data_IF_095375917780
#
_entry.id   IF_095375917780
#
_cell.length_a   1.000
_cell.length_b   1.000
_cell.length_c   1.000
_cell.angle_alpha   90.00
_cell.angle_beta   90.00
_cell.angle_gamma   90.00
#
_symmetry.space_group_name_H-M   'P 1'
#
loop_
_entity.id
_entity.type
_entity.pdbx_description
1 polymer ?
#
# COMPACT_ATOMS: atom_id res chain seq x y z
N UNK A 1 20.10 8.55 -2.35
CA UNK A 1 19.10 6.99 -2.94
C UNK A 1 17.60 7.41 -2.54
N UNK A 2 16.73 7.07 -3.25
CA UNK A 2 15.43 7.92 -3.34
C UNK A 2 14.44 6.56 -2.59
N UNK A 3 13.94 7.07 -1.94
CA UNK A 3 13.03 6.12 -0.69
C UNK A 3 11.45 6.59 -1.37
N UNK A 4 10.89 5.36 -1.82
CA UNK A 4 10.16 4.81 -2.42
C UNK A 4 8.89 4.69 -1.51
N UNK A 5 8.39 5.12 -0.65
CA UNK A 5 6.94 4.14 0.25
C UNK A 5 6.11 4.21 -0.15
N UNK A 6 5.74 2.88 -1.04
CA UNK A 6 4.74 2.21 -2.20
C UNK A 6 3.30 1.95 -1.45
N UNK A 7 2.09 2.79 -2.07
CA UNK A 7 0.87 2.08 -1.59
C UNK A 7 0.86 0.54 -1.87
N UNK A 8 0.82 -0.72 -1.25
CA UNK A 8 0.20 -1.81 -1.47
C UNK A 8 -1.13 -1.55 -2.82
N UNK A 9 -0.52 -1.76 -4.41
CA UNK A 9 -1.72 -2.62 -4.83
C UNK A 9 -2.90 -2.56 -5.02
N UNK A 10 -3.92 -1.50 -5.16
CA UNK A 10 -5.10 -1.88 -5.12
C UNK A 10 -5.58 -3.29 -4.65
N UNK A 11 -6.91 -3.49 -3.94
CA UNK A 11 -7.51 -4.49 -3.49
C UNK A 11 -8.17 -5.04 -4.94
N UNK A 12 -7.23 -5.56 -5.82
CA UNK A 12 -7.17 -5.60 -7.40
C UNK A 12 -8.37 -7.25 -7.62
N UNK A 13 -9.77 -7.33 -7.24
CA UNK A 13 -10.23 -7.95 -7.94
C UNK A 13 -10.29 -8.15 -9.48
N UNK A 14 -9.92 -7.28 -10.27
CA UNK A 14 -9.82 -6.83 -12.01
C UNK A 14 -9.48 -7.68 -12.60
N UNK A 15 -8.42 -8.86 -11.59
CA UNK A 15 -8.07 -10.44 -12.30
C UNK A 15 -7.96 -11.54 -11.50
N UNK A 16 -8.11 -11.23 -10.08
CA UNK A 16 -8.27 -12.36 -9.45
C UNK A 16 -9.61 -13.17 -8.78
N UNK A 17 -9.90 -14.24 -8.71
CA UNK A 17 -10.99 -14.82 -8.94
C UNK A 17 -11.75 -15.26 -7.42
N UNK A 18 -13.14 -14.74 -7.49
CA UNK A 18 -13.61 -14.86 -5.89
C UNK A 18 -13.36 -16.53 -5.50
N UNK A 19 -12.75 -17.65 -6.16
CA UNK A 19 -12.43 -18.56 -5.10
C UNK A 19 -10.89 -18.27 -4.65
N UNK A 20 -10.04 -17.13 -5.44
CA UNK A 20 -8.67 -17.09 -4.65
C UNK A 20 -9.10 -16.03 -3.61
N UNK A 21 -9.76 -15.05 -3.66
CA UNK A 21 -9.93 -14.26 -2.46
C UNK A 21 -11.23 -14.97 -1.35
N UNK A 22 -11.96 -15.78 -1.02
CA UNK A 22 -12.65 -17.07 -1.10
C UNK A 22 -11.49 -17.44 -0.04
N UNK A 23 -10.56 -17.90 -0.63
CA UNK A 23 -9.76 -19.05 0.05
C UNK A 23 -8.95 -17.82 0.63
N UNK A 24 -8.37 -16.57 0.55
CA UNK A 24 -7.18 -16.02 0.99
C UNK A 24 -7.74 -15.41 2.62
N UNK A 25 -9.28 -15.12 2.40
CA UNK A 25 -10.19 -14.97 3.40
C UNK A 25 -9.95 -15.93 4.48
N UNK A 26 -10.34 -17.24 4.07
CA UNK A 26 -10.01 -18.21 5.10
C UNK A 26 -8.76 -17.98 5.67
N UNK A 27 -7.77 -18.16 5.60
CA UNK A 27 -6.32 -18.47 5.79
C UNK A 27 -6.18 -17.43 6.56
N UNK A 28 -6.62 -16.03 6.22
CA UNK A 28 -6.52 -14.98 6.65
C UNK A 28 -7.22 -14.85 8.17
N UNK A 29 -8.12 -15.44 8.42
CA UNK A 29 -9.55 -15.90 9.99
C UNK A 29 -8.69 -17.07 10.61
N UNK A 30 -8.21 -18.01 10.03
CA UNK A 30 -7.28 -18.80 9.98
C UNK A 30 -5.95 -18.62 10.72
N UNK A 31 -5.51 -17.57 10.91
CA UNK A 31 -4.04 -16.90 11.32
C UNK A 31 -4.62 -16.04 12.37
N UNK A 32 -5.59 -15.32 12.18
CA UNK A 32 -6.01 -14.27 12.95
C UNK A 32 -6.37 -14.91 14.26
N UNK A 33 -7.07 -16.35 13.95
CA UNK A 33 -7.62 -17.14 14.93
C UNK A 33 -6.33 -17.72 15.99
N UNK A 34 -4.92 -17.90 15.35
CA UNK A 34 -3.54 -17.94 15.69
C UNK A 34 -3.42 -17.00 16.56
N UNK A 35 -3.36 -15.91 16.27
CA UNK A 35 -2.74 -14.99 17.48
C UNK A 35 -1.94 -13.84 16.16
N UNK A 36 -1.81 -14.03 15.08
CA UNK A 36 -1.35 -13.75 14.10
C UNK A 36 -1.72 -11.75 13.66
N UNK A 37 -1.39 -11.06 13.52
CA UNK A 37 -1.84 -9.73 13.76
C UNK A 37 -2.01 -9.55 11.58
N UNK A 38 -2.90 -9.16 12.08
CA UNK A 38 -3.00 -7.82 10.73
C UNK A 38 -2.99 -6.69 10.47
N UNK A 39 -2.49 -6.58 9.34
CA UNK A 39 -2.21 -4.60 9.12
C UNK A 39 -3.52 -3.99 9.84
N UNK A 40 -3.00 -2.98 10.61
CA UNK A 40 -4.03 -1.96 10.89
C UNK A 40 -4.30 -0.66 9.84
N UNK A 41 -5.62 -0.51 9.43
CA UNK A 41 -6.07 0.39 8.62
C UNK A 41 -7.13 1.19 9.38
N UNK A 42 -6.78 2.35 9.98
CA UNK A 42 -7.61 2.99 10.99
C UNK A 42 -8.99 3.92 9.89
N UNK A 43 -9.89 3.86 10.37
CA UNK A 43 -11.04 4.42 9.49
C UNK A 43 -11.61 3.38 8.11
N UNK A 44 -10.99 2.29 7.74
CA UNK A 44 -11.66 1.15 7.23
C UNK A 44 -13.10 0.94 7.78
N UNK A 45 -13.15 0.22 9.08
CA UNK A 45 -14.43 -0.11 9.58
C UNK A 45 -15.62 1.04 9.60
N UNK A 46 -15.15 2.68 10.11
CA UNK A 46 -15.64 3.08 10.29
C UNK A 46 -17.40 3.85 9.38
N UNK A 47 -17.92 3.11 9.08
CA UNK A 47 -19.48 2.66 8.97
C UNK A 47 -20.02 3.26 10.36
N UNK A 48 -20.27 4.84 10.68
CA UNK A 48 -20.79 4.98 12.16
C UNK A 48 -22.26 5.31 11.43
N UNK A 49 -23.34 5.33 12.66
CA UNK A 49 -24.27 5.51 12.17
C UNK A 49 -24.97 6.98 11.39
N UNK A 50 -24.24 7.85 11.36
CA UNK A 50 -24.56 8.62 10.38
C UNK A 50 -23.27 9.36 9.39
N UNK A 51 -22.55 8.23 9.38
CA UNK A 51 -21.47 8.49 8.39
C UNK A 51 -20.93 7.23 7.82
N UNK A 52 -21.07 7.33 6.54
CA UNK A 52 -20.29 5.90 5.33
C UNK A 52 -19.08 7.04 4.67
N UNK A 53 -17.46 6.04 4.74
CA UNK A 53 -17.06 6.87 4.03
C UNK A 53 -17.19 6.54 2.49
N UNK A 54 -16.47 7.61 2.33
CA UNK A 54 -16.81 8.06 0.40
C UNK A 54 -15.34 7.27 -0.30
N UNK A 55 -15.61 6.14 -0.52
CA UNK A 55 -14.82 5.14 -1.62
C UNK A 55 -14.59 5.64 -2.63
N UNK A 56 -13.86 5.97 -3.55
CA UNK A 56 -13.26 6.05 -5.20
C UNK A 56 -13.89 5.28 -5.53
N UNK A 57 -13.99 3.39 -5.48
CA UNK A 57 -13.77 2.91 -5.96
C UNK A 57 -14.99 1.14 -5.54
N UNK A 58 -15.60 1.93 -4.31
CA UNK A 58 -15.62 1.03 -3.08
C UNK A 58 -14.59 0.78 -2.21
N UNK A 59 -15.34 -0.42 -0.90
CA UNK A 59 -14.67 -0.26 -0.01
C UNK A 59 -13.05 -1.14 -0.66
N UNK A 60 -12.28 -1.30 0.13
CA UNK A 60 -10.97 -1.79 -0.25
C UNK A 60 -11.26 -3.31 0.27
N UNK A 61 -10.69 -4.51 -1.04
CA UNK A 61 -10.20 -5.94 -0.07
C UNK A 61 -8.81 -6.18 -0.13
N UNK A 62 -8.63 -6.62 0.68
CA UNK A 62 -7.16 -6.24 1.37
C UNK A 62 -6.92 -8.28 1.69
N UNK A 63 -7.72 -8.83 1.57
CA UNK A 63 -7.32 -9.96 1.93
C UNK A 63 -6.76 -11.53 1.59
N UNK A 64 -5.78 -10.76 -0.27
CA UNK A 64 -4.69 -11.15 -0.17
C UNK A 64 -3.38 -10.89 0.39
N UNK A 65 -3.03 -9.35 0.15
CA UNK A 65 -1.91 -8.36 1.03
C UNK A 65 -2.09 -8.62 2.18
N UNK A 66 -2.86 -8.82 3.16
CA UNK A 66 -3.29 -9.12 4.34
C UNK A 66 -2.43 -10.91 4.72
N UNK A 67 -2.62 -11.98 3.78
CA UNK A 67 -2.47 -13.19 3.98
C UNK A 67 -1.07 -13.01 3.71
N UNK A 68 -0.29 -12.31 2.61
CA UNK A 68 0.84 -12.11 2.21
C UNK A 68 1.52 -11.71 3.24
N UNK A 69 1.07 -10.61 4.04
CA UNK A 69 1.90 -9.74 5.11
C UNK A 69 2.31 -10.76 6.37
N UNK A 70 0.58 -11.50 6.53
CA UNK A 70 1.02 -12.13 7.36
C UNK A 70 1.90 -13.59 7.70
N UNK A 71 2.06 -14.00 6.53
CA UNK A 71 2.65 -15.08 6.11
C UNK A 71 4.44 -14.71 6.06
N UNK A 72 4.57 -13.52 6.06
CA UNK A 72 6.36 -13.08 4.96
C UNK A 72 6.43 -12.16 6.28
N UNK A 73 5.81 -11.18 7.45
CA UNK A 73 6.54 -10.39 7.93
C UNK A 73 7.33 -10.98 8.86
N UNK A 74 8.62 -10.07 8.82
CA UNK A 74 9.97 -10.92 9.50
C UNK A 74 9.61 -10.16 11.39
N UNK A 75 9.00 -8.81 11.50
CA UNK A 75 9.10 -8.16 12.35
C UNK A 75 7.83 -8.67 13.81
N UNK A 76 8.61 -8.73 14.83
CA UNK A 76 7.24 -9.20 16.18
C UNK A 76 6.87 -8.12 16.29
N UNK A 77 5.23 -8.10 16.09
CA UNK A 77 4.53 -6.38 16.82
C UNK A 77 4.72 -6.01 18.22
N UNK A 78 4.79 -7.28 18.94
CA UNK A 78 4.42 -6.68 20.60
C UNK A 78 6.35 -6.31 20.92
N UNK A 79 7.36 -6.87 20.49
CA UNK A 79 8.40 -6.31 20.47
C UNK A 79 9.14 -4.81 20.07
N UNK A 80 8.40 -4.54 19.28
CA UNK A 80 8.55 -3.30 18.18
C UNK A 80 7.51 -2.31 18.51
N UNK A 81 7.48 -1.42 19.27
CA UNK A 81 5.96 -0.40 19.68
C UNK A 81 5.63 0.46 18.57
N UNK A 82 7.53 1.16 18.28
CA UNK A 82 7.24 2.24 17.70
C UNK A 82 7.22 2.30 16.13
N UNK A 83 7.81 1.04 16.19
CA UNK A 83 7.74 0.17 14.28
C UNK A 83 6.76 0.33 13.89
N UNK A 84 5.85 -0.95 14.72
CA UNK A 84 4.53 -0.78 15.14
C UNK A 84 3.59 0.38 15.09
N UNK A 85 3.88 1.02 15.25
CA UNK A 85 2.92 2.50 14.85
C UNK A 85 3.12 2.88 14.24
N UNK A 86 4.39 3.24 13.81
CA UNK A 86 4.81 3.85 12.82
C UNK A 86 4.02 3.40 11.01
N UNK A 87 4.25 1.96 11.08
CA UNK A 87 3.80 1.23 10.19
C UNK A 87 2.01 0.96 9.80
N UNK A 88 1.22 1.36 11.31
CA UNK A 88 0.01 1.41 11.47
C UNK A 88 -0.17 2.90 10.53
N UNK A 89 0.46 3.97 10.55
CA UNK A 89 0.44 5.09 10.35
C UNK A 89 0.25 4.86 8.57
N UNK A 90 1.55 4.54 8.17
CA UNK A 90 1.72 4.33 6.68
C UNK A 90 0.76 3.35 6.16
N UNK A 91 0.27 2.44 6.52
CA UNK A 91 -0.72 1.46 6.00
C UNK A 91 -1.85 1.82 6.22
N UNK A 92 -2.30 3.31 7.16
CA UNK A 92 -3.61 3.61 7.25
C UNK A 92 -3.50 4.70 6.12
N UNK A 93 -2.13 5.95 5.85
CA UNK A 93 -2.08 6.76 4.80
C UNK A 93 -2.27 6.32 3.76
N UNK A 94 -1.44 5.13 3.11
CA UNK A 94 -1.73 4.75 1.52
C UNK A 94 -3.17 3.87 1.50
N UNK A 95 -3.81 3.74 2.46
CA UNK A 95 -5.20 3.52 2.19
C UNK A 95 -5.98 4.62 2.15
N UNK A 96 -5.60 5.41 2.67
CA UNK A 96 -6.81 6.14 2.84
C UNK A 96 -6.26 7.20 1.30
N UNK A 97 -5.34 7.44 1.06
CA UNK A 97 -4.65 8.28 -0.23
C UNK A 97 -5.20 7.32 -1.50
N UNK A 98 -5.21 6.35 -1.11
CA UNK A 98 -5.41 5.42 -2.59
C UNK A 98 -7.07 5.66 -2.86
N UNK A 99 -8.08 5.53 -1.40
CA UNK A 99 -9.14 4.52 -1.54
C UNK A 99 -10.27 6.05 -1.04
N UNK A 100 -9.81 6.67 0.02
CA UNK A 100 -10.87 7.65 -0.15
C UNK A 100 -10.94 8.62 -0.63
N UNK A 101 -12.12 8.80 -1.16
CA UNK A 101 -12.74 10.52 -1.55
C UNK A 101 -12.09 11.69 -1.61
N UNK A 102 -12.63 11.59 0.00
CA UNK A 102 -12.75 13.05 0.48
C UNK A 102 -11.37 12.93 1.36
N UNK A 103 -10.51 13.93 1.62
CA UNK A 103 -9.40 14.22 2.77
C UNK A 103 -9.60 14.48 3.98
N UNK A 104 -11.16 15.26 3.83
CA UNK A 104 -11.85 15.35 5.21
C UNK A 104 -11.72 14.06 6.03
N UNK A 105 -12.20 12.72 5.44
CA UNK A 105 -12.16 11.53 6.19
C UNK A 105 -11.04 11.01 6.58
N UNK A 106 -9.87 11.67 6.09
CA UNK A 106 -8.38 11.39 6.48
C UNK A 106 -7.80 10.94 7.98
N UNK A 107 -7.30 10.17 8.39
CA UNK A 107 -7.43 9.80 10.08
C UNK A 107 -6.14 9.84 10.32
N UNK A 108 -5.38 9.27 9.29
CA UNK A 108 -3.82 9.19 9.86
C UNK A 108 -2.64 10.19 10.08
N UNK A 109 -3.49 11.51 9.55
CA UNK A 109 -3.11 12.99 9.61
C UNK A 109 -3.44 13.86 10.14
N UNK A 110 -2.65 14.96 10.20
CA UNK A 110 -2.83 16.28 11.13
C UNK A 110 -3.90 17.16 9.67
N UNK A 111 -4.74 17.21 9.33
CA UNK A 111 -5.04 17.75 8.27
C UNK A 111 -5.06 19.16 7.46
N UNK A 112 -4.75 20.17 8.60
CA UNK A 112 -4.54 21.46 8.52
C UNK A 112 -3.24 21.41 8.48
N UNK A 113 -2.41 21.09 8.38
CA UNK A 113 -0.65 20.88 8.26
C UNK A 113 -0.03 19.98 8.07
N UNK A 114 -0.78 18.71 7.48
CA UNK A 114 0.24 17.92 6.74
C UNK A 114 0.61 18.16 5.00
N UNK A 115 1.82 17.97 4.83
CA UNK A 115 2.15 18.19 3.55
C UNK A 115 3.04 16.77 3.40
N UNK A 116 3.45 16.38 2.43
CA UNK A 116 4.34 15.14 1.70
C UNK A 116 4.74 15.79 1.00
N UNK A 117 6.30 14.98 0.79
CA UNK A 117 7.22 15.53 -0.99
C UNK A 117 8.36 13.85 -0.59
N UNK A 118 8.28 13.41 -1.43
CA UNK A 118 9.24 12.80 -2.26
C UNK A 118 10.74 13.14 -2.49
N UNK A 119 11.98 12.24 -2.27
CA UNK A 119 13.13 12.99 -2.45
C UNK A 119 13.19 14.12 -2.06
N UNK A 120 13.67 14.85 -3.56
CA UNK A 120 13.92 16.36 -3.53
C UNK A 120 12.94 16.98 -4.28
N UNK A 121 11.68 16.55 -4.28
CA UNK A 121 10.81 16.87 -4.53
C UNK A 121 9.85 17.97 -4.48
N UNK A 122 8.79 18.37 -4.82
CA UNK A 122 8.06 19.76 -4.21
C UNK A 122 7.05 18.81 -2.76
N UNK A 123 7.23 20.20 -2.23
CA UNK A 123 6.04 19.77 -1.40
C UNK A 123 4.53 19.61 -1.12
N UNK A 124 4.01 18.82 -1.33
CA UNK A 124 2.36 18.44 -1.48
C UNK A 124 1.52 18.85 -0.40
N UNK A 125 0.64 19.44 -0.51
CA UNK A 125 -0.42 19.67 0.53
C UNK A 125 -1.31 19.09 0.53
N UNK A 126 -1.86 17.94 2.01
CA UNK A 126 -2.83 17.11 1.79
C UNK A 126 -3.81 17.30 1.02
N UNK A 127 -4.40 17.93 1.09
CA UNK A 127 -5.83 18.42 0.09
C UNK A 127 -5.26 18.41 -1.45
N UNK A 128 -4.12 18.62 -2.20
CA UNK A 128 -3.43 18.26 -3.05
C UNK A 128 -3.21 16.90 -3.60
N UNK A 129 -3.54 16.08 -2.70
CA UNK A 129 -2.74 14.52 -3.19
C UNK A 129 -3.79 13.64 -3.79
N UNK A 130 -3.84 14.08 -5.06
CA UNK A 130 -4.35 12.95 -5.87
C UNK A 130 -4.28 11.27 -5.59
N UNK A 131 -5.58 10.51 -6.67
CA UNK A 131 -5.44 9.12 -5.88
C UNK A 131 -4.06 8.87 -6.99
N UNK A 132 -3.78 9.17 -8.02
CA UNK A 132 -2.70 9.07 -8.75
C UNK A 132 -1.17 9.62 -8.47
N UNK A 133 -1.47 10.10 -7.41
CA UNK A 133 -0.06 10.91 -7.34
C UNK A 133 0.85 10.10 -5.94
N UNK A 134 -0.20 9.35 -5.65
CA UNK A 134 0.52 8.23 -4.80
C UNK A 134 1.60 7.34 -5.51
N UNK A 135 0.89 7.19 -6.73
CA UNK A 135 2.11 6.02 -7.68
C UNK A 135 2.98 7.31 -8.41
N UNK A 136 2.14 8.51 -8.73
CA UNK A 136 3.57 9.26 -9.80
C UNK A 136 4.41 10.00 -9.06
N UNK A 137 4.20 10.58 -7.59
CA UNK A 137 4.91 11.21 -6.51
C UNK A 137 6.04 9.73 -6.43
N UNK A 138 5.45 9.04 -6.02
CA UNK A 138 6.44 7.79 -5.52
C UNK A 138 7.33 7.00 -6.32
N UNK A 139 7.07 7.12 -8.10
CA UNK A 139 7.27 6.39 -9.19
C UNK A 139 8.26 7.45 -10.10
N UNK A 140 8.67 8.45 -9.19
CA UNK A 140 9.90 9.09 -10.37
C UNK A 140 10.88 8.55 -10.28
N UNK A 141 11.40 9.11 -11.59
CA UNK A 141 11.66 9.02 -13.11
C UNK A 141 12.02 7.74 -14.20
N UNK A 142 12.65 6.72 -13.34
CA UNK A 142 13.63 6.16 -13.40
C UNK A 142 13.03 4.56 -14.00
N UNK A 143 11.87 4.99 -14.76
CA UNK A 143 11.55 4.30 -15.54
C UNK A 143 12.49 5.20 -16.76
N UNK A 144 13.99 4.69 -17.16
CA UNK A 144 14.58 5.84 -18.12
C UNK A 144 13.70 5.96 -19.15
N UNK A 145 13.17 7.48 -19.65
CA UNK A 145 13.02 7.23 -21.26
C UNK A 145 13.66 6.58 -22.13
N UNK A 146 14.91 6.04 -22.15
CA UNK A 146 15.26 5.36 -22.76
C UNK A 146 15.54 3.71 -23.22
N UNK A 147 14.38 3.69 -22.17
CA UNK A 147 13.67 1.53 -22.29
C UNK A 147 12.11 1.96 -22.85
N UNK A 148 11.57 2.98 -23.05
CA UNK A 148 10.31 3.51 -22.96
C UNK A 148 10.42 4.01 -24.85
N UNK A 149 10.15 2.97 -25.67
CA UNK A 149 9.74 2.18 -26.61
C UNK A 149 7.98 2.53 -26.65
N UNK A 150 7.44 3.65 -25.63
CA UNK A 150 6.37 4.38 -25.53
C UNK A 150 5.78 4.71 -26.33
N UNK A 151 4.93 4.64 -27.24
CA UNK A 151 4.10 5.24 -27.76
C UNK A 151 3.24 6.37 -27.41
N UNK A 152 3.28 7.58 -27.37
CA UNK A 152 2.22 8.52 -26.42
C UNK A 152 0.87 8.30 -27.09
N UNK A 153 0.28 8.14 -25.88
CA UNK A 153 -0.93 7.35 -25.84
C UNK A 153 -0.83 5.87 -24.98
N UNK A 154 0.03 4.99 -24.94
CA UNK A 154 -0.05 3.72 -23.87
C UNK A 154 0.65 3.89 -22.96
N UNK A 155 0.29 5.15 -21.82
CA UNK A 155 0.99 4.83 -20.36
C UNK A 155 -0.01 3.86 -19.73
N UNK A 156 0.31 2.70 -19.33
CA UNK A 156 -0.68 1.83 -18.52
C UNK A 156 -0.58 2.15 -17.05
N UNK A 157 -1.63 2.36 -16.45
CA UNK A 157 -1.28 2.96 -14.60
C UNK A 157 -0.44 2.15 -14.24
N UNK A 158 0.37 2.47 -13.64
CA UNK A 158 1.39 1.91 -12.69
C UNK A 158 0.77 0.80 -11.35
N UNK A 159 -0.85 1.35 -11.21
CA UNK A 159 -1.41 0.84 -10.00
C UNK A 159 -1.83 -0.87 -10.78
N UNK A 160 -2.24 -1.03 -11.61
CA UNK A 160 -2.78 -1.62 -12.88
C UNK A 160 -1.38 -2.67 -13.32
N UNK A 161 -0.71 -1.91 -13.93
CA UNK A 161 1.24 -3.03 -13.72
C UNK A 161 1.41 -3.47 -12.64
N UNK A 162 1.45 -2.78 -11.23
CA UNK A 162 1.58 -3.34 -9.67
C UNK A 162 0.66 -4.33 -9.69
N UNK A 163 -0.80 -4.30 -9.86
CA UNK A 163 -1.65 -5.17 -9.95
C UNK A 163 -1.30 -6.75 -10.69
N UNK A 164 -0.96 -5.91 -11.90
CA UNK A 164 -0.86 -7.37 -12.82
C UNK A 164 0.42 -7.99 -12.61
N UNK A 165 1.52 -7.36 -11.68
CA UNK A 165 2.72 -8.38 -11.52
C UNK A 165 2.40 -8.88 -10.59
N UNK A 166 2.00 -8.18 -9.37
CA UNK A 166 1.71 -9.63 -7.67
C UNK A 166 0.37 -9.35 -7.55
N UNK A 167 -0.43 -10.49 -8.24
CA UNK A 167 -1.31 -10.92 -7.94
C UNK A 167 -2.31 -11.02 -6.55
N UNK A 168 -0.74 -11.47 -5.76
CA UNK A 168 -0.98 -11.76 -4.62
C UNK A 168 -1.31 -10.16 -3.39
N UNK A 169 -0.86 -9.67 -4.13
CA UNK A 169 -0.02 -8.62 -3.30
C UNK A 169 0.82 -7.95 -3.24
N UNK A 170 1.65 -6.66 -2.67
CA UNK A 170 2.95 -6.17 -2.20
C UNK A 170 2.85 -5.43 -1.22
N UNK A 171 2.48 -6.06 -0.03
CA UNK A 171 2.47 -5.32 1.45
C UNK A 171 3.81 -4.70 2.04
N UNK A 172 4.18 -3.94 2.52
CA UNK A 172 4.99 -3.52 3.43
C UNK A 172 5.03 -3.41 4.65
N UNK A 173 6.07 -3.63 5.51
CA UNK A 173 6.46 -3.60 7.12
C UNK A 173 7.51 -2.57 7.18
N UNK A 174 7.66 -1.86 7.83
CA UNK A 174 8.45 -1.17 8.67
C UNK A 174 9.76 -1.79 9.61
N UNK A 175 10.66 -1.58 8.95
CA UNK A 175 11.91 -2.16 9.46
C UNK A 175 12.53 -2.16 11.08
N UNK A 176 13.44 -0.81 10.90
CA UNK A 176 13.91 -0.34 12.24
C UNK A 176 13.61 1.34 12.14
N UNK A 177 12.81 2.01 13.64
CA UNK A 177 12.92 3.35 13.37
C UNK A 177 13.88 3.68 14.20
N UNK A 178 14.93 4.71 13.55
CA UNK A 178 16.01 5.30 13.67
C UNK A 178 16.02 6.21 14.78
N UNK A 179 15.16 7.08 15.36
CA UNK A 179 14.12 8.05 15.80
C UNK A 179 13.27 7.93 16.46
N UNK A 180 13.28 8.89 17.75
CA UNK A 180 11.46 9.20 18.46
C UNK A 180 11.21 9.96 18.30
N UNK A 181 9.63 10.53 18.29
CA UNK A 181 8.88 11.38 18.19
C UNK A 181 9.77 12.55 18.27
N UNK A 182 9.06 13.79 17.87
CA UNK A 182 8.16 14.52 17.30
C UNK A 182 9.18 13.98 15.65
N UNK A 183 9.87 13.48 15.76
CA UNK A 183 10.29 13.43 14.29
C UNK A 183 11.24 12.14 13.86
N UNK A 184 10.42 10.80 13.21
CA UNK A 184 10.83 9.76 12.98
C UNK A 184 11.39 9.12 11.83
N UNK A 185 12.84 8.60 11.97
CA UNK A 185 13.12 8.28 10.37
C UNK A 185 13.03 7.27 10.70
N UNK A 186 12.61 6.00 9.56
CA UNK A 186 12.84 4.05 9.45
C UNK A 186 12.89 4.02 8.35
N UNK A 187 13.62 3.00 8.15
CA UNK A 187 14.42 1.62 7.37
C UNK A 187 12.41 1.11 6.95
N UNK A 188 12.11 0.89 6.00
CA UNK A 188 10.87 0.08 5.26
C UNK A 188 11.49 -0.72 4.50
N UNK A 189 9.99 -2.07 3.84
CA UNK A 189 10.03 -2.68 2.95
C UNK A 189 9.18 -3.16 2.03
N UNK A 190 8.75 -3.20 1.06
CA UNK A 190 8.02 -3.57 0.67
C UNK A 190 8.13 -5.44 -0.18
N UNK A 191 7.11 -6.32 0.27
CA UNK A 191 7.49 -7.87 -1.05
C UNK A 191 6.14 -8.00 -1.66
N UNK A 192 6.44 -9.04 -2.37
CA UNK A 192 5.39 -9.97 -2.76
C UNK A 192 5.83 -10.85 -3.82
N UNK A 193 5.11 -12.33 -4.17
CA UNK A 193 5.52 -13.40 -5.24
C UNK A 193 5.20 -12.52 -6.48
N UNK A 194 6.15 -13.01 -7.58
CA UNK A 194 5.99 -12.62 -8.73
C UNK A 194 5.10 -13.76 -9.58
N UNK A 195 3.56 -13.52 -9.37
CA UNK A 195 2.95 -14.58 -9.97
C UNK A 195 2.12 -14.02 -11.25
N UNK A 196 2.03 -13.01 -11.15
CA UNK A 196 1.36 -12.28 -12.69
C UNK A 196 2.48 -11.86 -13.94
N UNK A 197 2.19 -10.81 -14.31
CA UNK A 197 3.03 -10.48 -15.49
C UNK A 197 3.66 -8.62 -15.64
N UNK A 198 4.58 -8.65 -16.02
CA UNK A 198 4.94 -6.90 -16.11
C UNK A 198 6.04 -6.63 -17.27
N UNK A 199 5.18 -6.31 -18.10
CA UNK A 199 6.05 -5.96 -19.80
C UNK A 199 6.42 -7.06 -20.26
N UNK A 200 5.24 -8.25 -20.49
CA UNK A 200 5.31 -9.49 -21.13
C UNK A 200 6.25 -10.38 -20.81
N UNK A 201 6.93 -10.34 -19.68
CA UNK A 201 7.61 -11.11 -18.77
C UNK A 201 6.39 -11.96 -17.82
N UNK A 202 6.83 -13.59 -18.14
CA UNK A 202 5.68 -14.02 -17.01
C UNK A 202 6.07 -14.27 -15.29
N UNK A 203 5.96 -14.04 -14.26
CA UNK A 203 6.25 -14.47 -13.19
C UNK A 203 6.62 -15.76 -12.97
N UNK A 204 7.66 -15.79 -12.10
CA UNK A 204 8.01 -17.29 -11.63
C UNK A 204 7.76 -18.13 -10.33
N UNK A 205 7.21 -17.13 -9.46
CA UNK A 205 6.77 -16.96 -8.03
C UNK A 205 8.00 -16.48 -7.33
N UNK A 206 8.63 -16.40 -7.51
CA UNK A 206 10.33 -15.71 -6.80
C UNK A 206 9.45 -14.56 -6.34
N UNK A 207 9.89 -14.14 -5.04
CA UNK A 207 9.83 -13.00 -3.82
C UNK A 207 10.39 -11.97 -4.61
N UNK A 208 10.03 -11.07 -4.83
CA UNK A 208 10.67 -9.56 -5.35
C UNK A 208 10.30 -8.83 -4.18
N UNK A 209 11.32 -7.88 -3.39
CA UNK A 209 11.35 -6.72 -2.14
C UNK A 209 12.45 -5.55 -2.78
#
# INVERSE_FOLDING_TARGET
GNVLLFVPAAGSAISVSDSKLAQARKEVAELTAQGVKRPVRAGMESASYNHQTQWRYGAPEYALADLEYMKHKQREHESTPLESYVEECCQTFLMEATHKANYSEWVSVRQEYFSFQVNDGDHVSGHGIAENDMFGLLYMPSFDAADADVKEGEEKDPRAILAEAFTDGFPMEVLEVFTQPPQCYFSWRHWGAFTGSYKGVKGDGSRVE
#
